data_IF_587775247139
#
_entry.id   IF_587775247139
#
_cell.length_a   1.000
_cell.length_b   1.000
_cell.length_c   1.000
_cell.angle_alpha   90.00
_cell.angle_beta   90.00
_cell.angle_gamma   90.00
#
_symmetry.space_group_name_H-M   'P 1'
#
loop_
_entity.id
_entity.type
_entity.pdbx_description
1 polymer ?
#
# COMPACT_ATOMS: atom_id res chain seq x y z
N UNK A 1 10.66 11.38 -8.37
CA UNK A 1 10.58 9.80 -7.70
C UNK A 1 10.93 9.13 -8.92
N UNK A 2 10.20 8.63 -9.82
CA UNK A 2 10.52 7.69 -11.11
C UNK A 2 12.02 8.12 -11.61
N UNK A 3 12.58 9.18 -11.69
CA UNK A 3 13.85 9.38 -12.27
C UNK A 3 14.50 8.92 -10.95
N UNK A 4 14.92 8.94 -9.89
CA UNK A 4 15.64 8.36 -8.76
C UNK A 4 15.16 6.80 -9.06
N UNK A 5 14.06 6.24 -9.05
CA UNK A 5 13.63 4.86 -9.03
C UNK A 5 14.56 4.32 -10.35
N UNK A 6 14.97 4.94 -11.14
CA UNK A 6 15.57 4.76 -12.08
C UNK A 6 17.13 4.47 -11.70
N UNK A 7 17.38 5.88 -11.15
CA UNK A 7 18.91 5.60 -10.93
C UNK A 7 19.68 4.48 -10.10
N UNK A 8 19.27 4.64 -9.24
CA UNK A 8 18.85 3.22 -7.91
C UNK A 8 18.40 1.83 -8.71
N UNK A 9 18.27 1.70 -9.66
CA UNK A 9 17.28 0.45 -9.96
C UNK A 9 16.41 -0.09 -9.56
N UNK A 10 15.40 0.66 -8.92
CA UNK A 10 14.09 -0.01 -8.54
C UNK A 10 13.36 0.16 -9.49
N UNK A 11 12.06 -0.46 -8.90
CA UNK A 11 11.18 -1.60 -10.24
C UNK A 11 9.72 -0.63 -10.49
N UNK A 12 10.02 -0.23 -8.80
CA UNK A 12 8.79 0.52 -8.68
C UNK A 12 8.60 1.73 -7.56
N UNK A 13 7.94 2.55 -7.72
CA UNK A 13 7.60 3.83 -6.41
C UNK A 13 5.97 3.46 -5.96
N UNK A 14 6.21 3.88 -4.44
CA UNK A 14 5.24 3.76 -4.14
C UNK A 14 4.57 5.38 -3.91
N UNK A 15 2.78 5.51 -4.50
CA UNK A 15 2.09 6.80 -4.50
C UNK A 15 1.18 6.94 -3.60
N UNK A 16 0.63 7.94 -3.20
CA UNK A 16 -0.19 8.17 -2.05
C UNK A 16 -1.86 8.86 -2.53
N UNK A 17 -2.67 8.98 -1.94
CA UNK A 17 -4.21 9.93 -2.66
C UNK A 17 -3.98 11.16 -2.27
N UNK A 18 -3.16 11.81 -0.94
CA UNK A 18 -2.73 13.02 0.09
C UNK A 18 -1.56 13.14 -0.43
N UNK A 19 -0.92 14.07 -0.04
CA UNK A 19 0.46 14.41 0.06
C UNK A 19 0.78 14.32 1.47
N UNK A 20 1.61 14.18 2.26
CA UNK A 20 2.21 13.67 3.37
C UNK A 20 3.45 14.32 3.70
N UNK A 21 3.16 15.31 5.21
CA UNK A 21 3.91 15.50 5.63
C UNK A 21 5.06 15.17 6.56
N UNK A 22 6.04 15.11 7.20
CA UNK A 22 6.41 14.62 8.28
C UNK A 22 5.81 13.78 9.46
N UNK A 23 5.92 12.63 9.73
CA UNK A 23 5.29 11.93 10.49
C UNK A 23 4.65 11.13 10.19
N UNK A 24 4.32 11.38 8.57
CA UNK A 24 2.89 10.83 7.54
C UNK A 24 2.03 11.68 8.08
N UNK A 25 1.69 12.92 8.51
CA UNK A 25 0.66 13.71 8.47
C UNK A 25 -0.02 13.93 7.56
N UNK A 26 -1.33 13.86 6.92
CA UNK A 26 -2.07 14.29 5.43
C UNK A 26 -1.74 15.88 5.76
N UNK A 27 -1.02 16.89 4.83
CA UNK A 27 -1.05 17.46 4.64
C UNK A 27 -2.46 18.58 4.35
N UNK A 28 -3.13 18.05 2.63
CA UNK A 28 -4.15 18.53 2.38
C UNK A 28 -5.68 17.99 2.86
N UNK A 29 -6.49 18.02 3.45
CA UNK A 29 -7.66 17.08 3.54
C UNK A 29 -8.68 17.89 2.61
N UNK A 30 -8.57 18.45 2.24
CA UNK A 30 -9.50 19.39 1.08
C UNK A 30 -11.06 18.88 1.43
N UNK A 31 -11.41 19.15 2.98
CA UNK A 31 -12.41 19.24 3.66
C UNK A 31 -14.04 19.87 2.69
N UNK A 32 -13.38 20.71 2.01
CA UNK A 32 -14.56 21.51 1.19
C UNK A 32 -14.72 20.91 -0.56
N UNK A 33 -14.30 19.82 -0.79
CA UNK A 33 -14.33 19.15 -1.37
C UNK A 33 -15.50 17.65 -1.27
N UNK A 34 -16.44 17.69 -2.00
CA UNK A 34 -17.30 16.54 -1.84
C UNK A 34 -16.02 14.99 -2.82
N UNK A 35 -16.57 13.60 -1.72
CA UNK A 35 -15.56 12.59 -2.06
C UNK A 35 -15.81 11.91 -3.54
N UNK A 36 -16.82 12.62 -4.18
CA UNK A 36 -17.37 12.41 -5.85
C UNK A 36 -15.77 12.96 -6.65
N UNK A 37 -15.87 14.57 -5.94
CA UNK A 37 -14.64 15.40 -6.48
C UNK A 37 -13.17 15.01 -6.56
N UNK A 38 -12.74 14.53 -5.19
CA UNK A 38 -11.87 14.22 -5.02
C UNK A 38 -11.36 12.03 -5.78
N UNK A 39 -12.58 11.75 -5.71
CA UNK A 39 -12.64 10.28 -6.71
C UNK A 39 -12.31 10.76 -7.77
N UNK A 40 -12.88 11.55 -8.78
CA UNK A 40 -12.52 11.98 -10.01
C UNK A 40 -11.26 12.42 -10.40
N UNK A 41 -10.78 13.75 -9.15
CA UNK A 41 -9.44 14.03 -9.17
C UNK A 41 -8.18 13.04 -8.91
N UNK A 42 -8.53 11.93 -8.27
CA UNK A 42 -7.29 11.26 -8.04
C UNK A 42 -7.60 9.98 -9.22
N UNK A 43 -8.53 9.83 -9.93
CA UNK A 43 -8.73 8.97 -11.67
C UNK A 43 -8.45 9.58 -12.07
N UNK A 44 -8.28 11.24 -12.63
CA UNK A 44 -7.37 12.06 -13.73
C UNK A 44 -5.94 12.05 -13.59
N UNK A 45 -5.52 11.84 -12.62
CA UNK A 45 -4.17 11.87 -11.60
C UNK A 45 -3.80 10.83 -11.75
N UNK A 46 -4.08 9.83 -11.47
CA UNK A 46 -3.63 8.24 -11.89
C UNK A 46 -3.90 7.71 -13.61
N UNK A 47 -4.63 7.94 -14.36
CA UNK A 47 -4.12 8.16 -15.52
C UNK A 47 -2.75 8.74 -16.65
N UNK A 48 -2.83 10.08 -15.72
CA UNK A 48 -1.32 10.53 -15.99
C UNK A 48 0.08 9.52 -15.64
N UNK A 49 -0.55 9.23 -14.02
CA UNK A 49 0.45 8.44 -13.51
C UNK A 49 1.04 6.86 -14.19
N UNK A 50 -0.17 6.54 -14.63
CA UNK A 50 -0.01 5.38 -15.50
C UNK A 50 0.61 5.66 -16.92
N UNK A 51 0.00 6.66 -17.55
CA UNK A 51 1.32 6.86 -19.19
C UNK A 51 2.86 6.82 -18.58
N UNK A 52 3.16 7.57 -17.52
CA UNK A 52 4.43 7.72 -17.29
C UNK A 52 4.54 6.67 -16.98
N UNK A 53 4.00 5.94 -15.68
CA UNK A 53 4.79 4.36 -15.55
C UNK A 53 4.96 3.44 -16.40
N UNK A 54 4.16 3.50 -17.77
CA UNK A 54 4.36 2.91 -19.21
C UNK A 54 5.57 3.59 -19.93
N UNK A 55 5.72 4.63 -20.15
CA UNK A 55 7.00 5.08 -20.91
C UNK A 55 7.74 5.06 -20.13
N UNK A 56 8.35 5.19 -18.82
CA UNK A 56 9.72 4.95 -18.09
C UNK A 56 10.21 3.64 -17.84
N UNK A 57 9.45 3.01 -17.77
CA UNK A 57 9.21 1.36 -17.35
C UNK A 57 9.03 1.04 -16.11
N UNK A 58 8.76 1.60 -15.30
CA UNK A 58 8.43 2.02 -13.53
C UNK A 58 7.66 1.84 -13.32
N UNK A 59 7.04 0.46 -12.25
CA UNK A 59 5.31 0.35 -11.81
C UNK A 59 5.18 1.04 -10.86
N UNK A 60 3.86 1.40 -10.59
CA UNK A 60 3.85 2.71 -9.68
C UNK A 60 2.54 1.99 -8.70
N UNK A 61 2.67 1.46 -7.84
CA UNK A 61 1.53 1.37 -6.65
C UNK A 61 1.24 2.15 -5.98
N UNK A 62 -0.46 2.10 -5.90
CA UNK A 62 -1.32 3.20 -5.10
C UNK A 62 -1.19 2.92 -3.52
N UNK A 63 -1.04 2.98 -2.71
CA UNK A 63 -1.64 2.58 -1.10
C UNK A 63 -2.52 2.98 -0.53
N UNK A 64 -3.65 2.46 -0.05
CA UNK A 64 -4.43 2.87 0.84
C UNK A 64 -3.65 2.86 2.11
N UNK A 65 -4.11 3.86 3.00
CA UNK A 65 -3.47 3.92 4.37
C UNK A 65 -4.44 4.02 5.37
N UNK A 66 -3.77 3.74 6.82
CA UNK A 66 -5.01 4.03 7.96
C UNK A 66 -5.27 5.42 8.09
N UNK A 67 -6.75 5.43 8.30
CA UNK A 67 -7.24 6.99 9.01
C UNK A 67 -7.51 7.13 10.39
N UNK A 68 -7.27 5.33 11.33
CA UNK A 68 -7.42 5.42 12.90
C UNK A 68 -6.39 5.86 13.54
N UNK A 69 -5.18 5.62 12.95
CA UNK A 69 -3.50 6.17 14.33
C UNK A 69 -2.85 7.19 13.07
N UNK A 70 -2.48 6.56 11.89
CA UNK A 70 -0.92 7.23 11.57
C UNK A 70 -1.30 8.42 10.37
N UNK A 71 -2.54 8.12 9.51
CA UNK A 71 -2.62 9.47 8.74
C UNK A 71 -4.23 9.88 8.57
N UNK A 72 -4.71 10.44 9.15
CA UNK A 72 -6.18 10.71 9.92
C UNK A 72 -6.58 11.67 8.74
N UNK A 73 -7.41 11.61 7.91
CA UNK A 73 -7.90 12.62 6.76
C UNK A 73 -7.32 12.11 5.18
N UNK A 74 -6.75 10.98 4.94
CA UNK A 74 -6.28 10.42 4.00
C UNK A 74 -7.09 9.70 2.92
N UNK A 75 -7.17 10.46 1.89
CA UNK A 75 -9.00 9.96 1.17
C UNK A 75 -8.57 9.11 0.62
N UNK A 76 -7.52 7.88 0.40
CA UNK A 76 -8.15 6.76 0.06
C UNK A 76 -7.88 5.42 1.10
N UNK A 77 -8.85 5.02 1.99
CA UNK A 77 -8.68 4.43 2.72
C UNK A 77 -8.82 2.53 2.19
N UNK A 78 -9.45 2.15 1.47
CA UNK A 78 -10.08 0.68 1.14
C UNK A 78 -9.36 0.69 0.37
N UNK A 79 -8.84 -1.42 -0.03
CA UNK A 79 -8.22 -1.57 -1.19
C UNK A 79 -9.27 -1.65 -2.13
N UNK A 80 -10.62 -2.20 -2.16
CA UNK A 80 -10.88 -1.67 -3.06
C UNK A 80 -11.16 -0.83 -3.84
N UNK A 81 -11.54 0.37 -3.12
CA UNK A 81 -11.27 1.55 -3.88
C UNK A 81 -9.95 1.83 -4.94
N UNK A 82 -8.99 1.47 -4.87
CA UNK A 82 -7.84 1.38 -5.03
C UNK A 82 -7.92 0.99 -6.34
N UNK A 83 -7.93 -0.89 -5.59
CA UNK A 83 -7.94 -1.99 -7.09
C UNK A 83 -8.83 -1.63 -8.40
N UNK A 84 -9.90 -1.36 -7.95
CA UNK A 84 -10.74 -0.91 -8.92
C UNK A 84 -11.00 0.25 -9.91
N UNK A 85 -10.30 1.10 -9.36
CA UNK A 85 -9.90 2.18 -10.11
C UNK A 85 -8.94 2.15 -11.37
N UNK A 86 -7.35 0.78 -10.65
CA UNK A 86 -6.23 0.15 -11.18
C UNK A 86 -7.13 -0.62 -12.06
N UNK A 87 -8.16 -1.38 -12.02
CA UNK A 87 -8.63 -2.20 -12.75
C UNK A 87 -9.42 -1.02 -14.50
N UNK A 88 -10.16 -0.03 -13.84
CA UNK A 88 -10.39 0.44 -14.65
C UNK A 88 -9.74 1.53 -15.69
N UNK A 89 -8.49 2.13 -14.88
CA UNK A 89 -7.39 2.16 -15.97
C UNK A 89 -6.68 1.38 -16.95
N UNK A 90 -6.48 0.25 -16.18
CA UNK A 90 -6.06 -1.04 -16.77
C UNK A 90 -5.07 -0.51 -17.69
N UNK A 91 -4.14 -0.05 -16.90
CA UNK A 91 -2.57 -0.45 -17.19
C UNK A 91 -1.79 -1.18 -16.30
N UNK A 92 -0.64 -2.03 -17.12
CA UNK A 92 -0.07 -3.15 -16.22
C UNK A 92 1.00 -2.72 -15.40
N UNK A 93 1.26 -1.00 -15.40
CA UNK A 93 2.07 -0.66 -14.12
C UNK A 93 1.50 0.27 -13.36
N UNK A 94 0.45 0.39 -13.47
CA UNK A 94 -0.13 0.73 -11.97
C UNK A 94 -1.14 -0.23 -11.39
N UNK A 95 -0.83 -0.55 -9.85
CA UNK A 95 -1.14 -1.48 -9.41
C UNK A 95 -1.58 -0.93 -7.87
N UNK A 96 -2.02 -1.69 -6.67
CA UNK A 96 -2.15 -1.22 -5.82
C UNK A 96 -0.81 -1.99 -4.97
N UNK A 97 -0.49 -0.95 -3.83
CA UNK A 97 0.47 -1.59 -2.57
C UNK A 97 -0.17 -2.04 -1.54
N UNK A 98 -0.62 -3.39 -1.43
CA UNK A 98 -1.05 -3.82 0.03
C UNK A 98 -0.46 -3.47 1.36
N UNK A 99 -0.56 -3.04 1.98
CA UNK A 99 0.33 -3.01 3.59
C UNK A 99 -1.08 -3.66 5.05
N UNK A 100 -0.74 -4.56 4.67
CA UNK A 100 -1.54 -5.17 5.97
C UNK A 100 -1.73 -4.96 6.91
N UNK A 101 -0.38 -4.14 7.54
CA UNK A 101 -1.23 -3.19 9.13
C UNK A 101 -2.07 -2.47 9.17
N UNK A 102 -2.02 -1.03 7.58
CA UNK A 102 -2.66 -0.31 7.41
C UNK A 102 -4.38 -0.42 6.89
N UNK A 103 -4.34 -1.76 6.52
CA UNK A 103 -5.42 -2.73 5.90
C UNK A 103 -5.89 -3.42 6.95
N UNK A 104 -5.40 -3.63 7.98
CA UNK A 104 -6.12 -4.40 9.31
C UNK A 104 -6.80 -3.57 10.22
N UNK A 105 -6.23 -2.20 10.36
CA UNK A 105 -6.63 -1.39 11.00
C UNK A 105 -7.87 -0.74 10.28
N UNK A 106 -8.21 -0.76 8.95
CA UNK A 106 -9.20 0.04 8.52
C UNK A 106 -10.17 -1.03 7.77
N UNK A 107 -9.92 -2.34 7.60
CA UNK A 107 -11.37 -2.89 6.55
C UNK A 107 -11.08 -4.30 7.22
N UNK A 108 -9.57 -5.20 7.94
CA UNK A 108 -10.06 -6.48 8.09
C UNK A 108 -9.65 -7.50 7.10
N UNK A 109 -10.62 -8.59 7.36
CA UNK A 109 -10.67 -9.76 6.62
C UNK A 109 -9.37 -9.85 5.58
N UNK A 110 -8.24 -9.59 5.98
CA UNK A 110 -6.98 -9.55 5.10
C UNK A 110 -6.68 -10.58 4.04
N UNK A 111 -7.65 -11.82 4.12
CA UNK A 111 -7.54 -12.76 3.56
C UNK A 111 -8.16 -12.89 2.31
N UNK A 112 -9.68 -12.47 2.57
CA UNK A 112 -10.54 -12.48 1.75
C UNK A 112 -10.42 -10.87 0.97
N UNK A 113 -9.65 -10.00 1.59
CA UNK A 113 -9.09 -8.88 0.38
C UNK A 113 -8.46 -8.91 -0.67
N UNK A 114 -7.35 -9.87 0.13
CA UNK A 114 -6.24 -10.42 -0.80
C UNK A 114 -6.86 -11.23 -2.00
N UNK A 115 -7.64 -12.42 -1.77
CA UNK A 115 -8.72 -13.23 -2.49
C UNK A 115 -9.43 -12.29 -3.81
N UNK A 116 -9.63 -11.61 -3.69
CA UNK A 116 -10.88 -10.49 -4.49
C UNK A 116 -9.62 -9.57 -4.74
N UNK A 117 -8.65 -9.14 -4.84
CA UNK A 117 -7.63 -8.12 -5.58
C UNK A 117 -6.21 -8.33 -5.66
N UNK A 118 -5.58 -9.82 -5.34
CA UNK A 118 -4.50 -10.47 -6.12
C UNK A 118 -4.18 -9.64 -7.02
N UNK A 119 -4.77 -9.84 -8.69
CA UNK A 119 -4.81 -9.35 -9.68
C UNK A 119 -4.04 -7.36 -9.88
N UNK A 120 -4.42 -7.41 -8.84
CA UNK A 120 -4.05 -5.66 -8.59
C UNK A 120 -3.02 -5.56 -7.51
N UNK A 121 -2.87 -6.34 -6.86
CA UNK A 121 -1.69 -6.25 -6.26
C UNK A 121 -0.76 -6.48 -6.57
N UNK A 122 0.59 -5.05 -6.47
CA UNK A 122 1.70 -4.93 -7.41
C UNK A 122 2.62 -5.00 -5.74
N UNK A 123 2.36 -4.63 -4.79
CA UNK A 123 3.78 -4.92 -4.12
C UNK A 123 2.46 -5.22 -2.52
N UNK A 124 3.14 -5.81 -1.56
CA UNK A 124 3.06 -6.16 -0.35
C UNK A 124 3.74 -5.15 0.50
N UNK A 125 2.91 -4.34 1.99
CA UNK A 125 4.19 -4.34 3.25
C UNK A 125 3.57 -4.78 4.37
N UNK A 126 4.33 -5.44 4.79
CA UNK A 126 4.44 -6.05 6.47
C UNK A 126 4.60 -5.68 7.65
N UNK A 127 4.01 -5.00 8.51
CA UNK A 127 4.24 -4.63 10.19
C UNK A 127 2.88 -5.09 10.83
N UNK A 128 3.30 -5.46 12.13
CA UNK A 128 1.93 -6.20 12.98
C UNK A 128 1.89 -4.95 13.33
N UNK A 129 -0.10 -5.52 13.98
CA UNK A 129 -0.54 -4.42 14.53
C UNK A 129 -1.48 -5.11 16.24
N UNK A 130 -1.61 -3.91 16.95
CA UNK A 130 -0.81 -2.94 17.21
C UNK A 130 0.79 -2.49 17.13
N UNK A 131 1.12 -1.27 16.73
CA UNK A 131 2.18 -0.52 17.14
C UNK A 131 3.53 -0.64 15.84
N UNK A 132 2.96 -1.25 14.47
CA UNK A 132 3.36 -1.57 13.51
C UNK A 132 4.97 -1.85 13.61
N UNK A 133 4.74 -2.57 14.38
CA UNK A 133 6.03 -3.79 15.10
C UNK A 133 6.29 -4.99 13.87
N UNK A 134 7.40 -6.05 14.33
CA UNK A 134 7.86 -6.72 13.44
C UNK A 134 6.52 -7.96 13.74
N UNK A 135 6.40 -9.00 12.95
CA UNK A 135 5.49 -10.19 12.93
C UNK A 135 5.92 -11.19 13.75
N UNK A 136 4.49 -11.35 14.79
CA UNK A 136 4.54 -11.76 16.12
C UNK A 136 4.33 -11.13 17.32
N UNK A 137 4.40 -9.99 16.84
CA UNK A 137 4.15 -8.59 18.19
C UNK A 137 2.50 -7.93 18.26
N UNK A 138 2.09 -8.46 17.28
CA UNK A 138 0.78 -8.00 17.61
C UNK A 138 -0.40 -8.74 16.94
N UNK A 139 -1.56 -8.56 16.56
CA UNK A 139 -2.60 -9.86 16.34
C UNK A 139 -2.55 -10.40 15.15
N UNK A 140 -2.20 -10.02 13.88
CA UNK A 140 -2.08 -10.50 12.90
C UNK A 140 -1.48 -11.76 12.52
N UNK A 141 -2.19 -12.63 11.97
CA UNK A 141 -1.34 -14.38 11.65
C UNK A 141 -1.02 -14.05 10.48
N UNK A 142 0.51 -13.61 10.60
CA UNK A 142 1.63 -13.52 8.93
C UNK A 142 1.39 -15.00 8.45
N UNK A 143 1.79 -15.79 9.46
CA UNK A 143 1.57 -17.25 8.64
C UNK A 143 0.85 -17.50 8.05
N UNK A 144 -0.35 -17.42 8.49
CA UNK A 144 -2.01 -17.50 7.58
C UNK A 144 -1.73 -16.84 5.80
N UNK A 145 -1.35 -15.17 6.81
CA UNK A 145 -1.50 -14.24 5.33
C UNK A 145 -0.62 -14.46 4.14
N UNK A 146 0.81 -15.01 4.67
CA UNK A 146 1.47 -14.99 3.64
C UNK A 146 1.24 -16.43 2.61
N UNK A 147 0.98 -17.43 3.58
CA UNK A 147 0.39 -18.79 2.54
C UNK A 147 -0.88 -18.14 2.28
N UNK A 148 -1.41 -17.42 2.29
CA UNK A 148 -2.66 -17.23 1.87
C UNK A 148 -2.16 -15.89 0.27
N UNK A 149 -1.51 -15.31 0.44
CA UNK A 149 -0.51 -14.57 -1.05
C UNK A 149 -0.33 -15.78 -1.92
N UNK A 150 0.80 -16.86 -1.17
CA UNK A 150 1.14 -17.46 -2.01
C UNK A 150 0.04 -18.83 -2.88
N UNK A 151 -1.17 -18.73 -2.41
CA UNK A 151 -1.82 -19.72 -2.70
C UNK A 151 -2.68 -19.08 -3.57
N UNK A 152 -2.86 -17.61 -3.50
CA UNK A 152 -3.73 -16.96 -4.81
C UNK A 152 -2.99 -16.81 -5.82
N UNK A 153 -1.36 -17.49 -5.87
CA UNK A 153 -0.83 -17.18 -6.93
C UNK A 153 0.09 -15.45 -6.88
N UNK A 154 0.12 -14.85 -5.88
CA UNK A 154 1.30 -13.73 -5.47
C UNK A 154 2.72 -14.02 -6.33
N UNK A 155 3.21 -13.16 -6.95
CA UNK A 155 4.89 -13.16 -7.02
C UNK A 155 5.80 -12.06 -7.10
N UNK A 156 5.07 -11.07 -6.21
CA UNK A 156 5.69 -9.64 -6.03
C UNK A 156 6.21 -9.65 -4.84
N UNK A 157 6.42 -8.86 -4.34
CA UNK A 157 7.95 -8.65 -2.92
C UNK A 157 6.97 -8.78 -2.17
N UNK A 158 7.86 -8.72 -1.00
CA UNK A 158 6.67 -8.36 0.50
C UNK A 158 7.66 -7.52 1.01
N UNK A 159 7.49 -6.22 1.41
CA UNK A 159 8.23 -5.25 1.97
C UNK A 159 7.84 -5.39 3.75
N UNK A 160 8.85 -5.04 3.90
CA UNK A 160 8.78 -4.86 5.85
C UNK A 160 8.80 -3.36 6.26
N UNK A 161 8.40 -2.96 6.13
CA UNK A 161 7.51 -1.59 6.56
C UNK A 161 7.11 -1.11 8.23
N UNK A 162 8.00 -1.36 9.10
CA UNK A 162 7.65 -1.66 10.59
C UNK A 162 9.26 -0.42 11.73
N UNK A 163 8.71 -0.16 12.70
CA UNK A 163 9.68 0.16 13.77
C UNK A 163 9.64 -0.58 14.10
N UNK A 164 11.17 -1.17 14.43
CA UNK A 164 11.57 -2.44 15.49
C UNK A 164 11.48 -2.52 17.58
N UNK A 165 10.38 -3.20 17.86
CA UNK A 165 10.24 -2.83 18.96
C UNK A 165 11.49 -2.88 19.95
N UNK A 166 12.44 -3.49 19.19
CA UNK A 166 13.62 -3.55 20.15
C UNK A 166 14.59 -2.50 19.40
N UNK A 167 15.16 -3.43 18.83
CA UNK A 167 16.18 -2.99 17.70
C UNK A 167 16.01 -3.69 16.18
N UNK A 168 16.81 -2.98 15.54
CA UNK A 168 16.89 -3.73 13.47
C UNK A 168 17.30 -5.46 13.69
N UNK A 169 18.22 -5.86 14.45
CA UNK A 169 18.86 -6.61 14.28
C UNK A 169 17.49 -8.17 15.16
N UNK A 170 16.94 -7.69 16.09
CA UNK A 170 15.85 -8.40 16.96
C UNK A 170 14.44 -8.66 15.46
N UNK A 171 14.26 -7.59 15.09
CA UNK A 171 13.32 -7.73 14.20
C UNK A 171 13.65 -8.47 12.81
N UNK A 172 14.70 -8.43 12.26
CA UNK A 172 15.32 -8.96 11.35
C UNK A 172 15.32 -10.72 11.50
N UNK A 173 15.65 -11.03 12.63
CA UNK A 173 15.59 -12.63 12.90
C UNK A 173 14.24 -12.56 13.27
N UNK A 174 12.85 -11.73 13.95
CA UNK A 174 11.80 -12.38 14.04
C UNK A 174 10.96 -12.78 12.64
N UNK A 175 11.58 -11.66 11.62
CA UNK A 175 11.07 -11.92 10.15
C UNK A 175 11.38 -12.93 9.49
N UNK A 176 12.92 -13.76 9.38
CA UNK A 176 13.37 -15.07 9.06
C UNK A 176 13.16 -16.38 9.63
N UNK A 177 12.92 -16.22 11.09
CA UNK A 177 12.53 -17.58 11.97
C UNK A 177 11.03 -17.97 11.57
#
# INVERSE_FOLDING_TARGET
SVEAAKKIGAKSVTIHSNALGDGGVVVNHYDDLSDTVKLCSMYDMLLECAKMAEKEGVNMNLEALNITTDHVGNFLKYTQVGAEICRLINSSRLNVLYDVYHMQLNEGCICDTITNYVDRIGHVHVADAPGRHEPGTGEINYKKVIRHLEACGYQGFVGYELFPMTDTAAAVKAIIA
#
